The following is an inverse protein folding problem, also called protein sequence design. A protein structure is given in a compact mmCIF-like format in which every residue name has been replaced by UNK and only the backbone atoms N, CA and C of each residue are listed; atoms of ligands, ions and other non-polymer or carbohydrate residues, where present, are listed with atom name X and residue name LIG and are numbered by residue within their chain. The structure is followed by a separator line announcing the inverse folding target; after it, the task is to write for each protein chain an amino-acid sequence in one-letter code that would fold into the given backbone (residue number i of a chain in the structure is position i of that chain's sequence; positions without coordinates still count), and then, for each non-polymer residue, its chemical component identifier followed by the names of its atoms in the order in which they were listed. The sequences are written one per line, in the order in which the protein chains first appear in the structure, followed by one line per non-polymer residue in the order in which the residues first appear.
data_IF_502358950472
#
_entry.id   IF_502358950472
#
_cell.length_a   1.000
_cell.length_b   1.000
_cell.length_c   1.000
_cell.angle_alpha   90.00
_cell.angle_beta   90.00
_cell.angle_gamma   90.00
#
_symmetry.space_group_name_H-M   'P 1'
#
loop_
_entity.id
_entity.type
_entity.pdbx_description
1 polymer ?
#
# COMPACT_ATOMS: atom_id res chain seq x y z
N UNK A 1 -14.20 -8.59 -11.79
CA UNK A 1 -14.71 -9.34 -10.89
C UNK A 1 -13.32 -9.44 -10.52
N UNK A 2 -13.38 -8.86 -8.66
CA UNK A 2 -11.65 -9.33 -8.26
C UNK A 2 -12.23 -9.87 -6.67
N UNK A 3 -11.46 -9.87 -5.31
CA UNK A 3 -12.00 -10.05 -4.24
C UNK A 3 -10.84 -9.46 -2.94
N UNK A 4 -11.03 -9.07 -1.87
CA UNK A 4 -10.62 -8.76 -0.98
C UNK A 4 -10.05 -9.70 -0.22
N UNK A 5 -8.69 -9.18 0.36
CA UNK A 5 -7.77 -10.42 1.20
C UNK A 5 -7.41 -9.33 2.34
N UNK A 6 -6.93 -10.51 3.17
CA UNK A 6 -6.62 -10.58 4.40
C UNK A 6 -5.28 -10.66 4.81
N UNK A 7 -4.91 -9.80 6.17
CA UNK A 7 -3.55 -10.22 6.03
C UNK A 7 -2.56 -11.49 6.36
N UNK A 8 -3.35 -12.60 6.28
CA UNK A 8 -2.86 -14.16 6.07
C UNK A 8 -2.47 -14.36 5.01
N UNK A 9 -3.02 -13.90 3.94
CA UNK A 9 -2.88 -14.21 2.40
C UNK A 9 -1.98 -13.13 1.70
N UNK A 10 -1.43 -11.89 2.53
CA UNK A 10 -0.12 -11.06 1.98
C UNK A 10 0.72 -11.63 2.61
N UNK A 11 0.46 -11.84 3.95
CA UNK A 11 1.78 -12.93 4.17
C UNK A 11 2.14 -14.50 3.47
N UNK A 12 1.36 -15.18 3.34
CA UNK A 12 1.59 -16.67 2.17
C UNK A 12 1.91 -16.09 1.08
N UNK A 13 1.20 -15.02 0.63
CA UNK A 13 1.76 -14.57 -1.11
C UNK A 13 3.26 -14.15 -0.93
N UNK A 14 3.57 -13.13 0.15
CA UNK A 14 4.88 -12.76 0.16
C UNK A 14 5.86 -14.09 0.54
N UNK A 15 6.12 -14.81 1.11
CA UNK A 15 6.46 -16.29 1.51
C UNK A 15 6.66 -16.89 -0.07
N UNK A 16 5.56 -17.16 -0.51
CA UNK A 16 5.25 -18.07 -1.97
C UNK A 16 6.32 -17.31 -2.59
N UNK A 17 6.35 -16.17 -2.91
CA UNK A 17 7.24 -15.60 -4.09
C UNK A 17 7.91 -14.60 -3.81
N UNK A 18 8.62 -15.45 -2.36
CA UNK A 18 10.44 -15.06 -2.13
C UNK A 18 10.09 -13.46 -2.04
N UNK A 19 8.84 -12.38 -1.59
CA UNK A 19 9.50 -11.13 -2.03
C UNK A 19 8.95 -10.66 -0.30
N UNK A 20 9.50 -9.46 0.36
CA UNK A 20 9.01 -9.00 1.78
C UNK A 20 7.91 -7.76 1.55
N UNK A 21 7.44 -7.36 0.49
CA UNK A 21 6.85 -5.81 0.30
C UNK A 21 5.95 -5.86 -0.95
N UNK A 22 5.03 -5.75 -0.31
CA UNK A 22 3.59 -5.36 -1.75
C UNK A 22 3.44 -4.20 -1.53
N UNK A 23 4.05 -3.41 -2.94
CA UNK A 23 3.22 -1.98 -2.70
C UNK A 23 2.04 -2.01 -3.90
N UNK A 24 1.37 -0.86 -3.26
CA UNK A 24 -0.57 -1.18 -3.94
C UNK A 24 -0.85 0.44 -3.70
N UNK A 25 -2.07 0.70 -4.63
CA UNK A 25 -2.97 1.80 -4.55
C UNK A 25 -4.10 1.52 -4.43
N UNK A 26 -4.83 1.99 -5.06
CA UNK A 26 -6.37 1.84 -5.73
C UNK A 26 -7.12 2.24 -4.01
N UNK A 27 -7.24 2.39 -3.05
CA UNK A 27 -7.80 2.71 -1.77
C UNK A 27 -7.52 4.39 -1.63
N UNK A 28 -7.69 5.47 -1.00
CA UNK A 28 -7.52 6.67 -0.90
C UNK A 28 -7.31 5.98 0.78
N UNK A 29 -6.20 7.20 1.63
CA UNK A 29 -5.94 6.62 2.63
C UNK A 29 -5.59 7.94 3.28
N UNK A 30 -5.39 8.10 4.44
CA UNK A 30 -5.84 9.76 5.24
C UNK A 30 -4.07 10.60 4.85
N UNK A 31 -3.46 10.00 5.45
CA UNK A 31 -1.94 10.53 5.09
C UNK A 31 -1.21 10.19 3.44
N UNK A 32 -1.72 9.98 2.71
CA UNK A 32 -1.22 9.41 0.80
C UNK A 32 -0.14 8.38 1.48
N UNK A 33 -0.46 7.16 2.41
CA UNK A 33 -0.05 5.94 2.60
C UNK A 33 -0.62 5.73 3.68
N UNK A 34 -0.27 4.04 3.68
CA UNK A 34 -0.23 3.58 4.67
C UNK A 34 0.10 1.86 4.95
N UNK A 35 0.44 1.44 6.05
CA UNK A 35 1.20 0.04 6.19
C UNK A 35 0.24 -0.32 7.14
N UNK A 36 0.47 -2.22 6.17
CA UNK A 36 -0.48 -3.73 6.98
C UNK A 36 0.22 -4.26 6.91
N UNK A 37 -0.83 -5.39 7.12
CA UNK A 37 0.01 -7.13 7.29
C UNK A 37 1.52 -7.04 8.03
N UNK A 38 1.39 -6.23 8.94
CA UNK A 38 2.84 -6.41 9.77
C UNK A 38 3.89 -6.11 8.64
N UNK A 39 3.77 -4.25 8.04
CA UNK A 39 4.76 -3.76 7.24
C UNK A 39 5.17 -4.44 5.80
N UNK A 40 4.27 -5.79 5.45
CA UNK A 40 4.07 -6.24 4.35
C UNK A 40 3.49 -5.70 3.04
N UNK A 41 2.38 -4.90 3.47
CA UNK A 41 1.72 -4.39 2.51
C UNK A 41 1.90 -2.82 2.52
N UNK A 42 1.91 -2.02 1.45
CA UNK A 42 1.91 -0.63 1.86
C UNK A 42 0.64 -0.20 0.50
N UNK A 43 -0.04 0.89 0.87
CA UNK A 43 -1.18 1.43 0.03
C UNK A 43 -0.63 2.59 0.37
N UNK A 44 -0.37 3.43 -1.19
CA UNK A 44 -0.11 4.69 -1.63
C UNK A 44 -0.84 5.58 -2.67
N UNK A 45 -1.15 6.46 -2.15
CA UNK A 45 -2.46 7.56 -3.18
C UNK A 45 -1.37 8.89 -3.25
N UNK A 46 -1.40 9.04 -4.70
CA UNK A 46 -0.94 10.31 -5.15
C UNK A 46 -1.86 11.51 -5.45
N UNK A 47 -2.88 11.50 -5.53
CA UNK A 47 -3.85 12.41 -5.54
C UNK A 47 -4.68 12.86 -4.17
N UNK A 48 -4.20 14.21 -3.75
CA UNK A 48 -4.93 14.97 -2.78
C UNK A 48 -5.98 15.40 -2.50
N UNK A 49 -7.08 15.74 -1.28
CA UNK A 49 -7.93 15.71 -1.40
C UNK A 49 -9.03 15.31 -2.99
N UNK A 50 -9.18 14.00 -2.69
CA UNK A 50 -9.56 13.52 -3.83
C UNK A 50 -10.86 13.44 -4.34
N UNK A 51 -10.87 13.98 -5.49
CA UNK A 51 -12.22 14.20 -5.45
C UNK A 51 -13.28 15.58 -4.82
N UNK A 52 -12.09 16.42 -4.32
CA UNK A 52 -12.61 17.33 -3.61
C UNK A 52 -13.62 17.34 -2.14
N UNK A 53 -13.76 15.82 -1.67
CA UNK A 53 -14.62 15.35 -0.88
C UNK A 53 -13.78 14.99 0.05
N UNK A 54 -12.39 14.06 -0.28
CA UNK A 54 -11.56 13.79 1.41
C UNK A 54 -10.74 15.00 1.41
N UNK A 55 -10.12 14.74 2.25
CA UNK A 55 -9.26 15.77 3.12
C UNK A 55 -7.80 15.24 3.54
N UNK A 56 -7.74 14.07 2.21
CA UNK A 56 -6.41 13.05 2.38
C UNK A 56 -5.40 13.83 1.59
N UNK A 57 -4.02 13.47 2.48
CA UNK A 57 -2.62 14.21 1.49
C UNK A 57 -2.42 13.19 0.66
N UNK A 58 -1.52 13.34 -0.29
CA UNK A 58 -0.63 12.64 -1.32
C UNK A 58 0.76 12.15 -0.99
N UNK A 59 0.90 10.69 -1.28
CA UNK A 59 2.35 10.41 -0.95
C UNK A 59 2.92 9.99 -2.15
N UNK A 60 4.29 9.37 -2.36
CA UNK A 60 4.91 8.84 -3.17
C UNK A 60 6.22 7.93 -2.44
N UNK A 61 6.49 7.39 -2.93
CA UNK A 61 7.33 6.09 -2.50
C UNK A 61 9.19 6.23 -3.40
N UNK A 62 9.67 6.14 -2.37
CA UNK A 62 11.07 6.80 -2.95
C UNK A 62 11.28 5.43 -2.46
N UNK A 63 12.36 4.46 -3.42
CA UNK A 63 13.45 3.13 -3.56
C UNK A 63 14.97 3.57 -3.67
N UNK A 64 15.78 3.26 -2.75
CA UNK A 64 16.69 3.40 -3.35
C UNK A 64 17.40 2.06 -3.60
N UNK A 65 18.74 2.06 -4.01
CA UNK A 65 19.50 0.63 -4.23
C UNK A 65 19.66 0.00 -3.18
N UNK A 66 19.91 0.20 -1.97
CA UNK A 66 19.78 -0.58 -1.11
C UNK A 66 18.38 -1.28 -0.20
N UNK A 67 16.96 -0.87 -0.99
CA UNK A 67 15.76 -1.19 -0.74
C UNK A 67 15.25 -0.53 1.29
N UNK A 68 15.90 -0.27 1.53
CA UNK A 68 15.80 0.46 3.05
C UNK A 68 14.13 1.29 3.37
#
# INVERSE_FOLDING_TARGET
ISYMFGKGVVQQACQMLGIELVIRAHQVVQDGYEMMAGRRLITVFSAPNYCGQFTNAAAIVCLDEDLE
#
